data_IF_069402527607
#
_entry.id   IF_069402527607
#
_cell.length_a   1.000
_cell.length_b   1.000
_cell.length_c   1.000
_cell.angle_alpha   90.00
_cell.angle_beta   90.00
_cell.angle_gamma   90.00
#
_symmetry.space_group_name_H-M   'P 1'
#
loop_
_entity.id
_entity.type
_entity.pdbx_description
1 polymer ?
#
# COMPACT_ATOMS: atom_id res chain seq x y z
N UNK A 1 13.71 -13.32 21.83
CA UNK A 1 12.57 -13.29 23.22
C UNK A 1 11.38 -14.29 22.33
N UNK A 2 10.78 -14.44 23.07
CA UNK A 2 9.26 -15.17 22.53
C UNK A 2 8.41 -14.39 22.46
N UNK A 3 7.51 -14.29 20.92
CA UNK A 3 6.20 -13.15 21.07
C UNK A 3 5.29 -13.67 22.16
N UNK A 4 5.10 -12.37 22.27
CA UNK A 4 3.84 -12.40 23.19
C UNK A 4 2.27 -11.77 22.28
N UNK A 5 1.23 -12.49 22.09
CA UNK A 5 0.21 -12.64 21.69
C UNK A 5 -1.05 -12.29 22.02
N UNK A 6 -1.09 -12.05 23.15
CA UNK A 6 -2.48 -11.44 23.85
C UNK A 6 -2.22 -9.61 24.50
N UNK A 7 -1.31 -8.89 23.74
CA UNK A 7 -1.26 -7.99 24.57
C UNK A 7 -2.35 -6.91 24.12
N UNK A 8 -2.51 -6.49 24.83
CA UNK A 8 -3.96 -4.98 24.80
C UNK A 8 -2.77 -3.66 24.27
N UNK A 9 -2.72 -3.17 23.30
CA UNK A 9 -2.13 -2.35 22.92
C UNK A 9 -2.86 -0.87 22.81
N UNK A 10 -2.41 0.02 23.46
CA UNK A 10 -3.38 1.64 23.21
C UNK A 10 -2.13 2.77 22.82
N UNK A 11 -2.92 3.00 21.24
CA UNK A 11 -2.18 3.98 20.65
C UNK A 11 -2.93 5.20 20.43
N UNK A 12 -1.84 6.37 20.43
CA UNK A 12 -2.66 7.45 19.77
C UNK A 12 -1.50 8.41 18.70
N UNK A 13 -2.35 8.54 17.66
CA UNK A 13 -1.43 9.41 16.83
C UNK A 13 -1.72 10.67 16.25
N UNK A 14 -0.93 11.58 16.66
CA UNK A 14 -1.20 13.24 16.61
C UNK A 14 -2.59 13.54 17.07
N UNK A 15 -2.91 12.73 18.69
CA UNK A 15 -3.66 12.84 20.29
C UNK A 15 -5.21 12.22 19.37
N UNK A 16 -4.86 11.59 18.02
CA UNK A 16 -6.40 10.76 17.91
C UNK A 16 -6.18 9.46 17.85
N UNK A 17 -7.35 8.45 19.13
CA UNK A 17 -6.86 7.30 19.30
C UNK A 17 -6.78 6.13 18.22
N UNK A 18 -6.36 5.35 18.20
CA UNK A 18 -6.31 4.63 16.60
C UNK A 18 -5.78 3.19 17.80
N UNK A 19 -5.95 3.09 18.60
CA UNK A 19 -5.82 1.37 19.11
C UNK A 19 -6.73 0.33 18.35
N UNK A 20 -8.27 1.10 17.82
CA UNK A 20 -8.52 -0.13 17.38
C UNK A 20 -7.96 -0.19 15.53
N UNK A 21 -7.31 0.34 15.40
CA UNK A 21 -6.59 0.14 13.89
C UNK A 21 -5.35 -0.88 14.38
N UNK A 22 -4.77 -1.44 15.22
CA UNK A 22 -3.51 -2.52 15.54
C UNK A 22 -4.05 -3.82 15.98
N UNK A 23 -3.53 -4.73 14.66
CA UNK A 23 -4.00 -5.64 14.86
C UNK A 23 -2.68 -6.85 15.03
N UNK A 24 -3.43 -7.57 15.89
CA UNK A 24 -2.12 -8.82 16.49
C UNK A 24 -2.21 -10.01 14.60
N UNK A 25 -1.11 -10.33 14.15
CA UNK A 25 -0.76 -11.02 13.02
C UNK A 25 0.10 -12.55 13.84
N UNK A 26 -0.43 -12.32 14.63
CA UNK A 26 0.31 -13.82 15.76
C UNK A 26 1.70 -13.38 15.82
N UNK A 27 2.89 -14.65 16.42
CA UNK A 27 4.24 -14.40 16.88
C UNK A 27 4.50 -12.98 17.67
N UNK A 28 3.73 -12.57 18.62
CA UNK A 28 4.41 -11.29 19.12
C UNK A 28 4.59 -9.87 18.18
N UNK A 29 3.85 -10.52 16.89
CA UNK A 29 4.15 -9.35 15.94
C UNK A 29 2.81 -8.57 15.90
N UNK A 30 2.68 -7.04 15.87
CA UNK A 30 0.98 -6.49 16.01
C UNK A 30 1.45 -5.78 14.18
N UNK A 31 0.60 -5.48 13.79
CA UNK A 31 0.18 -4.25 12.70
C UNK A 31 -0.25 -3.05 12.94
N UNK A 32 -0.36 -1.82 12.39
CA UNK A 32 -1.17 -1.00 12.39
C UNK A 32 -0.59 0.07 11.15
N UNK A 33 -1.93 -0.03 10.54
CA UNK A 33 -2.19 1.25 9.42
C UNK A 33 -2.54 2.43 9.70
N UNK A 34 -1.78 3.71 9.49
CA UNK A 34 -2.07 4.99 9.84
C UNK A 34 -1.85 5.83 8.58
N UNK A 35 -3.11 6.79 8.44
CA UNK A 35 -2.69 7.77 7.84
C UNK A 35 -1.56 9.13 7.83
N UNK A 36 -0.64 9.38 6.89
CA UNK A 36 0.27 10.13 6.77
C UNK A 36 -0.22 11.29 6.95
N UNK A 37 0.74 11.86 7.76
CA UNK A 37 0.68 13.49 8.40
C UNK A 37 1.91 13.75 7.66
N UNK A 38 1.72 14.74 6.96
CA UNK A 38 3.24 15.53 6.01
C UNK A 38 3.07 16.67 7.40
N UNK A 39 4.47 16.82 7.31
CA UNK A 39 4.91 18.13 8.28
C UNK A 39 5.90 18.67 7.05
N UNK A 40 5.74 20.12 7.17
CA UNK A 40 7.06 20.64 6.30
C UNK A 40 8.08 21.23 7.41
N UNK A 41 9.44 21.41 6.44
CA UNK A 41 10.54 21.80 7.22
C UNK A 41 10.38 23.32 8.03
N UNK A 42 10.43 22.90 9.28
CA UNK A 42 10.55 23.99 10.35
C UNK A 42 9.28 23.59 11.14
N UNK A 43 8.65 23.33 10.39
CA UNK A 43 7.49 22.38 11.53
C UNK A 43 7.87 21.01 12.43
N UNK A 44 6.86 21.25 13.60
CA UNK A 44 7.42 19.99 14.55
C UNK A 44 7.29 18.79 13.93
N UNK A 45 7.62 17.75 14.45
CA UNK A 45 7.07 16.27 13.55
C UNK A 45 5.73 15.77 14.79
N UNK A 46 5.20 14.75 14.35
CA UNK A 46 4.13 14.46 14.82
C UNK A 46 4.25 13.14 15.38
N UNK A 47 3.77 13.35 16.57
CA UNK A 47 3.77 12.87 18.46
C UNK A 47 2.92 11.05 17.60
N UNK A 48 3.84 10.18 18.34
CA UNK A 48 2.80 8.47 17.78
C UNK A 48 3.28 8.11 19.42
N UNK A 49 2.26 7.86 20.12
CA UNK A 49 2.54 7.02 21.14
C UNK A 49 1.46 5.73 21.65
N UNK A 50 2.60 5.01 22.56
CA UNK A 50 1.87 3.63 22.46
C UNK A 50 1.96 3.08 24.17
N UNK A 51 1.04 2.18 24.73
CA UNK A 51 0.91 1.46 25.82
C UNK A 51 1.13 0.37 25.82
N UNK A 52 1.80 -0.77 25.99
CA UNK A 52 1.62 -1.70 25.70
C UNK A 52 1.23 -2.95 27.46
N UNK A 53 0.27 -3.79 27.14
CA UNK A 53 -0.09 -4.38 28.13
C UNK A 53 0.03 -5.67 28.11
N UNK A 54 0.50 -6.67 29.34
CA UNK A 54 -0.01 -7.93 28.27
C UNK A 54 0.33 -8.57 30.03
N UNK A 55 -0.83 -9.51 30.55
CA UNK A 55 -0.85 -10.50 31.76
C UNK A 55 0.70 -11.21 32.06
N UNK A 56 1.21 -11.05 33.04
CA UNK A 56 2.13 -11.40 33.88
C UNK A 56 3.50 -10.57 33.09
N UNK A 57 3.20 -9.90 33.03
CA UNK A 57 4.23 -8.74 32.51
C UNK A 57 4.35 -7.19 32.93
N UNK A 58 5.16 -6.52 32.93
CA UNK A 58 5.38 -5.17 33.26
C UNK A 58 4.26 -4.41 32.29
N UNK A 59 3.75 -3.39 32.40
CA UNK A 59 3.28 -2.23 31.34
C UNK A 59 4.59 -1.22 30.83
N UNK A 60 4.37 -1.38 29.88
CA UNK A 60 5.44 -0.43 28.72
C UNK A 60 4.98 0.62 28.08
N UNK A 61 5.51 1.92 28.32
CA UNK A 61 5.22 3.06 27.74
C UNK A 61 6.01 3.34 26.61
N UNK A 62 6.00 3.59 25.28
CA UNK A 62 6.66 4.36 24.42
C UNK A 62 6.32 5.28 23.50
N UNK A 63 7.30 6.16 23.14
CA UNK A 63 6.86 7.41 22.19
C UNK A 63 7.86 7.58 21.31
N UNK A 64 7.54 8.01 20.05
CA UNK A 64 8.51 8.82 19.15
C UNK A 64 7.62 9.30 17.87
N UNK A 65 8.95 10.19 17.52
CA UNK A 65 8.12 11.40 16.69
C UNK A 65 8.23 11.51 14.94
N UNK A 66 7.82 11.75 14.53
CA UNK A 66 7.50 10.75 13.16
C UNK A 66 7.22 12.52 12.16
N UNK A 67 7.99 12.04 11.13
CA UNK A 67 7.82 13.17 9.86
C UNK A 67 7.67 12.89 8.71
N UNK A 68 6.94 13.12 7.49
CA UNK A 68 6.54 12.61 6.67
C UNK A 68 7.02 13.94 5.78
N UNK A 69 8.05 13.75 4.19
CA UNK A 69 7.84 14.94 4.00
C UNK A 69 6.83 15.01 2.31
N UNK A 70 6.38 16.09 2.56
CA UNK A 70 5.32 16.36 1.76
C UNK A 70 5.78 15.67 -0.01
N UNK A 71 6.67 16.41 -0.01
CA UNK A 71 7.39 16.04 -1.51
C UNK A 71 7.70 14.33 -1.88
N UNK A 72 7.48 13.45 -0.76
CA UNK A 72 7.83 11.81 -0.71
C UNK A 72 6.27 11.55 -1.57
N UNK A 73 5.23 11.99 -1.02
CA UNK A 73 3.94 11.77 -1.23
C UNK A 73 3.72 12.24 -2.83
N UNK A 74 4.14 12.84 -3.44
CA UNK A 74 3.76 13.76 -4.80
C UNK A 74 4.46 12.88 -5.97
N UNK A 75 4.55 11.82 -5.77
CA UNK A 75 5.02 10.87 -6.81
C UNK A 75 4.14 11.29 -7.92
N UNK A 76 4.81 11.83 -8.96
CA UNK A 76 4.24 12.23 -10.29
C UNK A 76 3.48 10.86 -10.64
N UNK A 77 2.10 11.42 -11.37
CA UNK A 77 1.28 10.85 -11.98
C UNK A 77 2.50 10.38 -13.21
N UNK A 78 2.64 9.11 -13.63
CA UNK A 78 3.10 8.34 -15.22
C UNK A 78 2.62 9.59 -15.70
N UNK A 79 3.48 10.70 -16.79
CA UNK A 79 3.28 11.23 -18.26
C UNK A 79 3.39 9.66 -19.27
N UNK A 80 1.85 9.32 -18.83
CA UNK A 80 1.77 8.67 -19.95
C UNK A 80 1.33 9.52 -21.47
N UNK A 81 2.27 9.11 -22.36
CA UNK A 81 2.04 10.44 -23.35
C UNK A 81 0.87 9.98 -24.15
N UNK A 82 0.11 11.27 -24.50
CA UNK A 82 -1.18 10.91 -24.82
C UNK A 82 -1.84 10.00 -26.00
N UNK A 83 -2.01 8.72 -26.31
CA UNK A 83 -2.43 7.75 -26.11
C UNK A 83 -2.99 8.57 -28.28
N UNK A 84 -1.68 8.48 -29.12
CA UNK A 84 -2.07 8.90 -30.39
C UNK A 84 -3.51 8.10 -31.13
N UNK A 85 -4.66 9.34 -31.34
CA UNK A 85 -5.60 8.81 -31.60
C UNK A 85 -5.30 7.55 -33.18
N UNK A 86 -5.59 6.46 -32.56
CA UNK A 86 -5.23 5.93 -34.09
C UNK A 86 -4.54 4.87 -33.66
N UNK A 87 -3.61 4.21 -33.12
CA UNK A 87 -2.63 3.48 -32.75
C UNK A 87 -3.37 2.57 -32.04
N UNK A 88 -4.72 2.23 -31.58
CA UNK A 88 -5.30 1.24 -31.16
C UNK A 88 -5.76 0.45 -32.44
N UNK A 89 -6.27 1.30 -33.04
CA UNK A 89 -6.90 0.67 -34.66
C UNK A 89 -6.06 0.09 -35.43
N UNK A 90 -4.60 0.13 -35.35
CA UNK A 90 -3.67 -0.31 -36.70
C UNK A 90 -3.35 -1.69 -35.47
N UNK A 91 -3.16 -1.69 -33.65
CA UNK A 91 -3.07 -3.32 -33.39
C UNK A 91 -4.42 -3.63 -33.32
N UNK A 92 -5.86 -3.29 -33.51
CA UNK A 92 -6.75 -4.71 -33.63
C UNK A 92 -6.48 -5.05 -35.09
N UNK A 93 -6.62 -4.07 -36.34
CA UNK A 93 -6.81 -4.06 -37.65
C UNK A 93 -5.52 -5.80 -37.68
N UNK A 94 -4.26 -5.03 -37.50
CA UNK A 94 -3.35 -5.99 -37.29
C UNK A 94 -3.74 -7.40 -36.79
N UNK A 95 -4.17 -7.96 -35.91
CA UNK A 95 -4.63 -8.83 -35.26
C UNK A 95 -5.69 -9.37 -35.69
N UNK A 96 -6.65 -8.59 -36.33
CA UNK A 96 -7.93 -9.32 -37.03
C UNK A 96 -7.15 -9.69 -38.29
N UNK A 97 -5.94 -9.50 -39.38
CA UNK A 97 -5.82 -9.82 -40.12
C UNK A 97 -4.82 -11.14 -40.05
N UNK A 98 -4.39 -11.05 -39.01
CA UNK A 98 -3.31 -12.53 -38.69
C UNK A 98 -4.44 -13.32 -38.31
N UNK A 99 -6.07 -13.22 -37.15
CA UNK A 99 -6.56 -14.19 -37.16
C UNK A 99 -7.07 -15.02 -38.45
N UNK A 100 -7.67 -13.82 -39.22
CA UNK A 100 -8.26 -14.22 -40.31
C UNK A 100 -7.01 -15.11 -41.03
N UNK A 101 -6.33 -14.38 -41.85
CA UNK A 101 -5.16 -15.22 -42.52
C UNK A 101 -4.67 -16.74 -41.57
N UNK A 102 -5.26 -17.20 -40.25
CA UNK A 102 -4.90 -18.25 -40.09
C UNK A 102 -5.89 -19.07 -40.05
N UNK A 103 -6.93 -18.54 -40.09
CA UNK A 103 -8.67 -19.35 -40.31
C UNK A 103 -8.46 -19.95 -41.70
N UNK A 104 -8.14 -18.83 -43.19
CA UNK A 104 -7.99 -19.29 -44.17
C UNK A 104 -6.99 -20.13 -44.33
N UNK A 105 -5.82 -20.60 -43.95
CA UNK A 105 -4.90 -20.92 -43.48
C UNK A 105 -5.36 -22.39 -43.21
N UNK A 106 -6.45 -22.72 -42.60
CA UNK A 106 -6.84 -23.82 -41.88
C UNK A 106 -7.70 -24.79 -42.59
N UNK A 107 -8.64 -24.38 -43.59
CA UNK A 107 -9.28 -25.43 -43.93
C UNK A 107 -9.78 -24.70 -45.85
N UNK A 108 -9.33 -26.00 -46.35
CA UNK A 108 -9.61 -27.14 -46.77
C UNK A 108 -8.70 -28.07 -47.73
N UNK A 109 -8.05 -28.89 -47.46
CA UNK A 109 -7.23 -30.21 -47.54
C UNK A 109 -8.06 -31.29 -47.37
N UNK A 110 -9.63 -31.46 -47.80
CA UNK A 110 -10.58 -32.69 -47.59
C UNK A 110 -10.21 -33.57 -48.51
N UNK A 111 -9.28 -34.96 -48.94
CA UNK A 111 -9.58 -35.68 -49.66
C UNK A 111 -8.45 -36.00 -49.50
#
# INVERSE_FOLDING_TARGET
GEGVDSASIQMWWNGTDVSSDVQNIGLGVYRVLLDPITVNPGELPILLNMSIFAEGYNDTYYETSIAVDPALIKSEAPNIPPSIPGYDFLLIFGMLVIICFLIFRRKPGQS
#
